data_IF_032693252288
#
_entry.id   IF_032693252288
#
_cell.length_a   1.000
_cell.length_b   1.000
_cell.length_c   1.000
_cell.angle_alpha   90.00
_cell.angle_beta   90.00
_cell.angle_gamma   90.00
#
_symmetry.space_group_name_H-M   'P 1'
#
loop_
_entity.id
_entity.type
_entity.pdbx_description
1 polymer ?
#
# COMPACT_ATOMS: atom_id res chain seq x y z
N UNK A 1 -25.72 -5.63 -8.53
CA UNK A 1 -24.59 -4.78 -8.99
C UNK A 1 -24.38 -4.39 -10.49
N UNK A 2 -25.40 -3.49 -11.06
CA UNK A 2 -25.45 -2.86 -12.31
C UNK A 2 -25.45 -1.85 -12.47
N UNK A 3 -24.58 -0.71 -11.64
CA UNK A 3 -25.17 0.77 -11.62
C UNK A 3 -23.98 1.42 -12.38
N UNK A 4 -22.90 0.54 -12.78
CA UNK A 4 -21.48 1.45 -12.95
C UNK A 4 -20.33 0.54 -13.78
N UNK A 5 -20.76 1.15 -15.26
CA UNK A 5 -20.16 0.77 -16.66
C UNK A 5 -18.05 0.62 -16.08
N UNK A 6 -17.97 -0.07 -15.65
CA UNK A 6 -15.99 -0.33 -15.74
C UNK A 6 -15.88 -0.49 -16.92
N UNK A 7 -14.82 0.31 -17.47
CA UNK A 7 -14.14 0.03 -18.62
C UNK A 7 -12.67 -1.22 -18.28
N UNK A 8 -12.99 -2.35 -18.14
CA UNK A 8 -11.70 -3.06 -18.08
C UNK A 8 -10.70 -3.29 -18.53
N UNK A 9 -10.81 -2.89 -20.09
CA UNK A 9 -9.70 -3.21 -20.97
C UNK A 9 -9.21 -1.48 -20.64
N UNK A 10 -9.80 -0.49 -20.21
CA UNK A 10 -9.25 1.11 -20.06
C UNK A 10 -8.27 0.66 -18.61
N UNK A 11 -8.80 -0.23 -17.95
CA UNK A 11 -8.03 -0.17 -16.28
C UNK A 11 -7.13 -1.27 -16.63
N UNK A 12 -6.87 -1.56 -17.00
CA UNK A 12 -6.17 -3.37 -17.85
C UNK A 12 -4.33 -1.62 -18.33
N UNK A 13 -5.50 -1.71 -19.38
CA UNK A 13 -4.43 -0.51 -19.69
C UNK A 13 -3.53 0.65 -19.24
N UNK A 14 -3.97 1.53 -17.90
CA UNK A 14 -3.67 2.29 -17.20
C UNK A 14 -3.20 1.72 -16.66
N UNK A 15 -2.84 0.21 -15.62
CA UNK A 15 -2.29 -0.54 -14.93
C UNK A 15 -0.65 -1.13 -15.65
N UNK A 16 -0.90 -1.81 -17.10
CA UNK A 16 0.26 -1.25 -17.39
C UNK A 16 1.12 -0.21 -17.99
N UNK A 17 0.68 0.89 -17.89
CA UNK A 17 1.28 2.14 -17.99
C UNK A 17 1.92 2.79 -16.82
N UNK A 18 0.90 2.28 -15.85
CA UNK A 18 1.43 2.99 -14.27
C UNK A 18 2.09 2.49 -13.74
N UNK A 19 1.99 1.23 -13.69
CA UNK A 19 2.83 0.20 -12.94
C UNK A 19 3.80 -1.00 -13.71
N UNK A 20 3.38 -1.36 -14.66
CA UNK A 20 3.96 -2.53 -15.91
C UNK A 20 5.07 -1.80 -15.84
N UNK A 21 5.06 -0.71 -17.06
CA UNK A 21 6.08 -0.26 -17.34
C UNK A 21 7.39 -0.02 -16.63
N UNK A 22 6.88 1.31 -15.72
CA UNK A 22 7.66 1.62 -15.04
C UNK A 22 8.52 0.79 -13.91
N UNK A 23 8.34 -0.68 -13.41
CA UNK A 23 8.74 -1.68 -13.02
C UNK A 23 9.71 -2.54 -13.92
N UNK A 24 9.78 -2.47 -14.88
CA UNK A 24 10.24 -2.92 -15.93
C UNK A 24 11.09 -2.61 -16.40
N UNK A 25 11.19 -1.00 -16.94
CA UNK A 25 12.62 0.05 -17.04
C UNK A 25 13.36 -0.17 -15.30
N UNK A 26 12.60 -0.01 -14.42
CA UNK A 26 13.22 -0.31 -13.06
C UNK A 26 14.06 -1.51 -13.17
N UNK A 27 13.96 -2.94 -13.35
CA UNK A 27 14.66 -3.73 -13.31
C UNK A 27 15.35 -3.81 -14.61
N UNK A 28 15.17 -3.13 -15.50
CA UNK A 28 15.98 -3.28 -16.55
C UNK A 28 17.32 -2.25 -15.50
N UNK A 29 17.33 -1.26 -15.03
CA UNK A 29 18.16 -0.27 -14.78
C UNK A 29 18.94 -0.53 -13.83
N UNK A 30 18.22 -1.64 -13.36
CA UNK A 30 19.06 -2.27 -11.68
C UNK A 30 20.04 -3.27 -12.60
N UNK A 31 19.50 -4.14 -13.10
CA UNK A 31 20.41 -5.06 -14.00
C UNK A 31 21.70 -4.32 -14.73
N UNK A 32 21.35 -3.47 -15.30
CA UNK A 32 22.36 -2.86 -16.33
C UNK A 32 23.52 -1.89 -14.86
N UNK A 33 23.11 -1.39 -14.15
CA UNK A 33 23.55 -0.96 -13.22
C UNK A 33 24.33 -2.04 -12.32
N UNK A 34 23.81 -2.77 -11.85
CA UNK A 34 24.89 -3.85 -11.14
C UNK A 34 25.59 -4.81 -12.16
N UNK A 35 25.90 -4.70 -13.52
CA UNK A 35 26.98 -4.87 -14.31
C UNK A 35 28.14 -4.00 -14.23
N UNK A 36 28.18 -2.37 -13.54
CA UNK A 36 29.36 -2.36 -13.60
C UNK A 36 29.65 -1.96 -11.90
N UNK A 37 30.50 -3.26 -11.06
CA UNK A 37 30.44 -3.86 -9.84
C UNK A 37 31.10 -2.97 -8.62
N UNK A 38 31.56 -1.50 -9.41
CA UNK A 38 32.34 -0.50 -8.46
C UNK A 38 31.47 1.08 -8.06
N UNK A 39 30.40 1.27 -9.65
CA UNK A 39 30.07 2.14 -9.23
C UNK A 39 28.21 1.56 -9.02
N UNK A 40 27.60 0.39 -9.21
CA UNK A 40 26.46 -0.41 -9.11
C UNK A 40 26.11 -0.29 -7.39
N UNK A 41 26.92 -0.53 -6.49
CA UNK A 41 27.16 -0.89 -5.09
C UNK A 41 26.66 0.06 -4.74
N UNK A 42 27.24 1.11 -5.35
CA UNK A 42 27.91 2.74 -4.13
C UNK A 42 25.81 3.48 -4.66
N UNK A 43 25.20 3.21 -5.62
CA UNK A 43 24.08 3.91 -6.31
C UNK A 43 23.16 2.95 -5.49
N UNK A 44 23.24 1.49 -5.36
CA UNK A 44 21.93 0.99 -4.88
C UNK A 44 22.03 1.03 -3.26
N UNK A 45 23.45 1.02 -2.76
CA UNK A 45 23.38 1.34 -1.11
C UNK A 45 22.70 2.94 -1.17
N UNK A 46 22.76 4.01 -1.64
CA UNK A 46 22.44 4.96 -1.58
C UNK A 46 21.22 5.06 -2.00
N UNK A 47 20.32 4.82 -3.41
CA UNK A 47 18.93 4.48 -3.26
C UNK A 47 18.06 3.15 -2.01
N UNK A 48 19.00 2.06 -1.44
CA UNK A 48 18.74 1.76 -0.43
C UNK A 48 18.18 2.50 0.77
N UNK A 49 18.96 3.04 0.92
CA UNK A 49 18.98 3.97 2.06
C UNK A 49 18.22 5.37 2.60
N UNK A 50 17.81 5.92 1.19
CA UNK A 50 17.02 6.91 1.09
C UNK A 50 15.31 6.32 0.37
N UNK A 51 15.45 4.91 0.55
CA UNK A 51 14.03 4.30 0.43
C UNK A 51 12.75 5.37 1.07
N UNK A 52 12.79 5.60 2.10
CA UNK A 52 11.81 5.69 3.35
C UNK A 52 11.56 7.38 2.87
N UNK A 53 12.63 7.92 2.21
CA UNK A 53 12.46 9.48 2.12
C UNK A 53 11.43 9.30 0.76
N UNK A 54 11.83 8.66 -0.26
CA UNK A 54 10.94 8.68 -1.36
C UNK A 54 9.65 8.09 -1.22
N UNK A 55 9.23 7.42 -0.69
CA UNK A 55 8.37 7.05 0.04
C UNK A 55 7.23 8.24 0.72
N UNK A 56 7.97 8.52 1.65
CA UNK A 56 7.76 10.19 2.09
C UNK A 56 6.99 11.05 1.10
N UNK A 57 7.63 11.41 0.34
CA UNK A 57 7.43 12.26 -0.84
C UNK A 57 6.63 11.41 -1.63
N UNK A 58 6.34 10.12 -2.12
CA UNK A 58 5.45 9.60 -2.62
C UNK A 58 4.25 9.73 -2.21
N UNK A 59 3.53 10.02 -0.57
CA UNK A 59 2.63 10.06 0.17
C UNK A 59 2.77 11.08 0.73
N UNK A 60 3.70 12.17 0.75
CA UNK A 60 3.13 13.52 0.47
C UNK A 60 2.17 13.94 -0.99
N UNK A 61 3.22 14.13 -2.12
CA UNK A 61 2.11 13.77 -3.06
C UNK A 61 0.81 13.62 -3.65
N UNK A 62 0.76 12.34 -3.00
CA UNK A 62 -0.88 11.57 -3.00
C UNK A 62 -1.22 12.23 -2.03
N UNK A 63 -1.04 13.03 -0.83
CA UNK A 63 -2.13 13.88 -0.34
C UNK A 63 -1.94 15.07 -0.49
N UNK A 64 -1.36 15.77 -0.99
CA UNK A 64 -1.14 16.65 -1.94
C UNK A 64 -2.16 17.07 -3.47
N UNK A 65 -2.08 15.78 -4.16
CA UNK A 65 -3.10 15.64 -5.03
C UNK A 65 -4.45 15.87 -4.53
N UNK A 66 -5.71 14.70 -3.62
CA UNK A 66 -6.53 14.92 -3.28
C UNK A 66 -6.63 16.00 -1.85
N UNK A 67 -6.13 16.70 -1.57
CA UNK A 67 -5.91 17.06 0.12
C UNK A 67 -7.09 18.28 0.02
N UNK A 68 -7.25 18.69 -0.71
CA UNK A 68 -8.28 19.86 -0.62
C UNK A 68 -9.41 18.71 -0.51
N UNK A 69 -10.50 18.33 -1.26
CA UNK A 69 -11.35 17.46 -1.23
C UNK A 69 -11.44 16.97 -0.18
N UNK A 70 -10.48 16.11 0.38
CA UNK A 70 -10.24 16.20 1.74
C UNK A 70 -10.76 16.57 3.14
N UNK A 71 -10.03 17.39 3.05
CA UNK A 71 -10.36 18.50 3.70
C UNK A 71 -11.93 19.42 4.19
N UNK A 72 -12.67 19.11 2.64
CA UNK A 72 -13.70 19.54 2.50
C UNK A 72 -14.84 18.87 3.01
N UNK A 73 -14.58 17.00 2.73
CA UNK A 73 -15.16 16.30 2.90
C UNK A 73 -14.87 15.19 4.14
N UNK A 74 -14.77 15.36 4.92
CA UNK A 74 -14.32 14.88 6.27
C UNK A 74 -15.35 13.97 6.77
N UNK A 75 -16.63 14.17 6.68
CA UNK A 75 -17.76 12.89 6.55
C UNK A 75 -17.68 11.97 5.56
N UNK A 76 -16.60 11.65 4.78
CA UNK A 76 -16.40 10.38 4.29
C UNK A 76 -15.45 10.15 4.90
N UNK A 77 -14.05 10.50 5.59
CA UNK A 77 -13.06 9.95 6.56
C UNK A 77 -14.32 8.93 7.25
N UNK A 78 -14.90 9.76 8.36
CA UNK A 78 -15.47 9.01 9.46
C UNK A 78 -16.44 7.85 9.04
N UNK A 79 -17.24 8.39 7.75
CA UNK A 79 -18.01 6.74 7.26
C UNK A 79 -17.28 5.63 6.83
N UNK A 80 -15.58 5.81 6.12
CA UNK A 80 -15.01 4.76 6.17
C UNK A 80 -14.28 4.57 7.16
N UNK A 81 -14.17 5.02 8.04
CA UNK A 81 -13.64 4.66 9.69
C UNK A 81 -14.12 3.09 10.00
N UNK A 82 -14.74 2.47 10.24
CA UNK A 82 -15.38 1.76 10.43
C UNK A 82 -15.30 0.57 9.73
N UNK A 83 -15.99 0.80 8.19
CA UNK A 83 -15.53 -0.36 7.38
C UNK A 83 -13.81 -0.66 6.72
N UNK A 84 -13.10 -0.04 7.36
CA UNK A 84 -11.73 -0.13 7.20
C UNK A 84 -11.09 -0.68 8.40
N UNK A 85 -11.94 -0.01 9.79
CA UNK A 85 -11.12 -0.63 10.76
C UNK A 85 -11.67 -2.12 10.84
N UNK A 86 -12.83 -2.70 10.38
CA UNK A 86 -13.65 -3.68 9.87
C UNK A 86 -12.47 -4.87 9.44
N UNK A 87 -12.19 -4.28 8.04
CA UNK A 87 -11.38 -5.21 7.25
C UNK A 87 -10.20 -5.09 7.86
N UNK A 88 -9.68 -4.39 8.49
CA UNK A 88 -8.03 -4.78 9.18
C UNK A 88 -8.15 -6.01 10.44
N UNK A 89 -9.42 -5.39 11.15
CA UNK A 89 -10.15 -6.38 12.67
C UNK A 89 -9.86 -7.73 12.26
N UNK A 90 -10.70 -7.85 10.90
CA UNK A 90 -10.96 -9.15 10.52
C UNK A 90 -10.25 -10.10 10.04
N UNK A 91 -8.79 -9.60 8.94
CA UNK A 91 -7.86 -9.88 8.29
C UNK A 91 -7.01 -9.94 9.48
N UNK A 92 -6.53 -9.20 10.05
CA UNK A 92 -5.61 -9.62 11.70
C UNK A 92 -5.92 -10.71 11.91
N UNK A 93 -7.20 -11.17 12.60
CA UNK A 93 -7.54 -11.99 13.17
C UNK A 93 -8.34 -13.50 12.39
N UNK A 94 -8.35 -13.43 11.22
CA UNK A 94 -8.07 -14.54 10.35
C UNK A 94 -6.46 -14.70 9.99
N UNK A 95 -5.65 -14.04 10.02
CA UNK A 95 -4.24 -14.23 10.12
C UNK A 95 -3.28 -14.95 10.85
N UNK A 96 -4.22 -14.92 12.12
CA UNK A 96 -3.44 -15.12 13.92
C UNK A 96 -4.63 -16.62 13.58
N UNK A 97 -5.80 -16.91 13.02
CA UNK A 97 -6.33 -18.14 13.07
C UNK A 97 -5.56 -18.88 12.21
N UNK A 98 -5.69 -19.17 10.78
CA UNK A 98 -4.87 -19.37 9.99
C UNK A 98 -3.54 -19.93 10.40
N UNK A 99 -2.33 -18.72 10.56
CA UNK A 99 -1.26 -19.42 10.97
C UNK A 99 -1.61 -19.99 12.11
N UNK A 100 -2.53 -20.14 13.52
CA UNK A 100 -2.91 -21.11 14.20
C UNK A 100 -2.86 -22.71 13.38
N UNK A 101 -3.74 -22.66 12.60
CA UNK A 101 -4.62 -23.96 12.13
C UNK A 101 -3.17 -24.76 11.22
N UNK A 102 -2.40 -23.99 10.44
CA UNK A 102 -1.14 -24.01 9.64
C UNK A 102 0.20 -24.57 10.25
N UNK A 103 0.06 -24.72 11.65
CA UNK A 103 0.88 -24.63 12.49
C UNK A 103 2.44 -23.78 12.40
N UNK A 104 2.16 -22.87 12.06
CA UNK A 104 3.28 -21.46 11.97
C UNK A 104 3.76 -21.60 12.72
N UNK A 105 5.28 -21.04 13.01
CA UNK A 105 6.15 -20.36 13.71
C UNK A 105 5.34 -19.29 14.51
N UNK A 106 5.99 -18.46 15.19
CA UNK A 106 5.96 -16.82 15.33
C UNK A 106 6.38 -15.92 14.50
N UNK A 107 8.04 -16.48 13.88
CA UNK A 107 8.15 -15.66 12.73
C UNK A 107 7.32 -15.49 11.85
N UNK A 108 6.47 -16.92 11.50
CA UNK A 108 5.88 -16.64 9.94
C UNK A 108 4.97 -16.38 9.88
N UNK A 109 3.72 -16.25 11.36
CA UNK A 109 2.54 -16.01 11.60
C UNK A 109 2.51 -14.23 11.23
N UNK A 110 3.69 -13.83 12.20
CA UNK A 110 3.89 -12.20 12.13
C UNK A 110 4.10 -11.82 10.89
N UNK A 111 4.85 -12.24 10.12
CA UNK A 111 5.26 -12.14 8.50
C UNK A 111 4.20 -12.12 7.83
N UNK A 112 2.74 -13.58 8.03
CA UNK A 112 2.04 -13.51 7.54
C UNK A 112 0.84 -12.60 7.24
N UNK A 113 0.98 -12.01 8.62
CA UNK A 113 -0.30 -10.90 9.04
C UNK A 113 0.44 -9.60 8.67
N UNK A 114 1.69 -9.30 8.29
CA UNK A 114 1.95 -8.05 7.85
C UNK A 114 2.08 -8.11 6.79
N UNK A 115 2.13 -9.46 5.89
CA UNK A 115 2.23 -9.10 4.40
C UNK A 115 0.94 -9.10 3.83
N UNK A 116 -0.28 -9.54 4.54
CA UNK A 116 -1.53 -9.73 4.01
C UNK A 116 -2.11 -8.36 4.46
N UNK A 117 -1.77 -7.40 5.37
CA UNK A 117 -2.16 -6.18 5.97
C UNK A 117 -2.24 -5.22 5.12
N UNK A 118 -0.66 -5.13 4.81
CA UNK A 118 0.05 -4.24 4.14
C UNK A 118 -0.23 -3.52 2.81
N UNK A 119 -0.35 -2.57 2.33
CA UNK A 119 -0.83 -2.22 1.18
C UNK A 119 -0.32 -1.34 0.53
N UNK A 120 -0.56 -1.39 -0.52
CA UNK A 120 0.53 0.07 -1.99
C UNK A 120 -0.75 1.04 -2.37
N UNK A 121 -1.03 1.65 -2.08
CA UNK A 121 -1.72 3.10 -1.65
C UNK A 121 -1.18 4.02 -2.65
N UNK A 122 -0.04 4.33 -2.65
CA UNK A 122 0.37 5.37 -3.48
C UNK A 122 0.43 5.11 -5.47
N UNK A 123 0.43 3.75 -5.06
CA UNK A 123 0.49 3.38 -6.80
C UNK A 123 -0.88 2.92 -7.10
N UNK A 124 -1.61 2.40 -5.74
CA UNK A 124 -2.81 2.29 -6.28
C UNK A 124 -3.32 3.40 -6.49
N UNK A 125 -3.20 4.52 -5.84
CA UNK A 125 -3.96 6.36 -5.98
C UNK A 125 -3.61 6.57 -7.56
N UNK A 126 -2.34 6.50 -7.88
CA UNK A 126 -1.84 6.46 -9.37
C UNK A 126 -2.79 5.87 -10.27
N UNK A 127 -2.93 4.63 -10.43
CA UNK A 127 -3.57 3.82 -11.07
C UNK A 127 -5.62 4.22 -11.35
N UNK A 128 -5.65 4.54 -10.05
CA UNK A 128 -7.54 4.91 -9.73
C UNK A 128 -7.51 6.42 -10.55
N UNK A 129 -6.25 7.29 -10.61
CA UNK A 129 -6.60 8.74 -11.03
C UNK A 129 -6.24 8.82 -12.25
N UNK A 130 -5.51 7.53 -13.04
CA UNK A 130 -5.32 7.38 -14.52
C UNK A 130 -6.95 7.31 -15.02
N UNK A 131 -7.40 6.03 -14.75
CA UNK A 131 -8.46 4.94 -14.75
C UNK A 131 -9.51 6.00 -14.64
N UNK A 132 -9.39 6.39 -13.53
CA UNK A 132 -11.37 7.15 -12.80
C UNK A 132 -11.39 8.50 -12.94
N UNK A 133 -10.83 9.13 -13.29
CA UNK A 133 -10.05 10.88 -13.31
C UNK A 133 -11.41 11.43 -13.20
N UNK A 134 -12.50 11.11 -13.54
CA UNK A 134 -14.21 12.12 -13.52
C UNK A 134 -14.59 11.67 -12.14
N UNK A 135 -14.23 10.78 -11.47
CA UNK A 135 -14.69 10.00 -9.95
C UNK A 135 -13.89 10.17 -8.94
N UNK A 136 -13.78 11.64 -8.76
CA UNK A 136 -12.80 12.19 -7.54
C UNK A 136 -13.02 10.87 -6.01
N UNK A 137 -14.19 10.83 -5.81
CA UNK A 137 -14.43 9.80 -4.67
C UNK A 137 -13.65 8.96 -4.55
N UNK A 138 -13.16 7.95 -5.82
CA UNK A 138 -12.37 6.72 -5.72
C UNK A 138 -11.37 7.57 -5.16
N UNK A 139 -10.68 7.92 -5.67
CA UNK A 139 -9.37 8.61 -5.34
C UNK A 139 -9.18 8.93 -4.33
N UNK A 140 -10.17 9.99 -3.47
CA UNK A 140 -10.33 10.10 -2.25
C UNK A 140 -10.25 8.60 -1.31
N UNK A 141 -10.99 7.91 -1.63
CA UNK A 141 -11.31 6.90 -0.61
C UNK A 141 -9.87 6.26 -0.76
N UNK A 142 -8.98 6.36 -1.68
CA UNK A 142 -7.94 5.77 -1.41
C UNK A 142 -6.61 6.59 -0.42
N UNK A 143 -6.89 7.71 -0.75
CA UNK A 143 -6.18 8.97 0.09
C UNK A 143 -6.30 8.83 1.66
N UNK A 144 -7.36 8.29 1.77
CA UNK A 144 -8.00 7.96 3.42
C UNK A 144 -7.86 7.03 4.21
N UNK A 145 -7.34 5.62 3.17
CA UNK A 145 -7.19 4.58 3.71
C UNK A 145 -5.53 4.22 4.17
N UNK A 146 -4.43 5.08 3.71
CA UNK A 146 -3.46 5.13 4.79
C UNK A 146 -3.15 5.94 5.71
N UNK A 147 -4.32 7.25 6.12
CA UNK A 147 -4.73 7.88 7.43
C UNK A 147 -5.32 6.94 8.32
N UNK A 148 -5.79 6.30 8.22
CA UNK A 148 -6.39 4.77 9.01
C UNK A 148 -5.51 3.36 9.05
N UNK A 149 -4.81 3.02 7.95
CA UNK A 149 -4.05 2.11 7.88
C UNK A 149 -3.07 2.21 8.86
N UNK A 150 -2.11 3.56 8.56
CA UNK A 150 -0.97 3.63 9.16
C UNK A 150 -0.50 3.07 10.78
N UNK A 151 -2.01 4.23 11.76
CA UNK A 151 -1.86 4.32 12.92
C UNK A 151 -2.71 2.42 13.27
N UNK A 152 -3.31 1.69 12.33
CA UNK A 152 -3.44 0.35 12.56
C UNK A 152 -2.57 -0.63 12.47
N UNK A 153 -1.79 -0.43 11.48
CA UNK A 153 0.08 -0.86 10.98
C UNK A 153 0.65 -1.27 12.51
N UNK A 154 0.58 0.15 13.13
CA UNK A 154 1.91 0.11 13.97
C UNK A 154 0.80 -0.52 15.61
N UNK A 155 -0.15 -0.52 15.71
CA UNK A 155 -1.47 -1.21 16.69
C UNK A 155 -1.00 -2.84 16.60
N UNK A 156 -1.25 -3.17 15.39
CA UNK A 156 -0.84 -4.92 14.86
C UNK A 156 0.32 -5.28 15.30
N UNK A 157 1.35 -4.07 14.55
CA UNK A 157 3.20 -4.78 14.45
C UNK A 157 3.12 -4.76 16.37
N UNK A 158 2.84 -3.74 16.79
CA UNK A 158 2.67 -3.42 18.68
C UNK A 158 2.35 -5.46 19.10
N UNK A 159 1.00 -5.32 18.51
CA UNK A 159 0.12 -6.63 19.18
C UNK A 159 0.93 -7.23 18.99
N UNK A 160 1.55 -7.53 17.92
CA UNK A 160 2.67 -9.13 17.66
C UNK A 160 3.84 -9.14 17.96
N UNK A 161 4.58 -8.36 18.96
CA UNK A 161 5.36 -7.95 19.32
C UNK A 161 4.98 -8.57 21.31
N UNK A 162 4.30 -7.98 21.25
CA UNK A 162 3.49 -8.40 23.04
C UNK A 162 3.61 -9.82 22.74
N UNK A 163 2.82 -10.71 21.61
CA UNK A 163 2.59 -12.16 21.80
C UNK A 163 3.60 -12.79 21.36
N UNK A 164 4.91 -12.56 21.46
CA UNK A 164 5.87 -12.81 21.31
C UNK A 164 6.76 -13.11 23.15
N UNK A 165 6.67 -11.63 23.46
CA UNK A 165 6.97 -11.48 24.79
C UNK A 165 6.04 -12.61 26.08
N UNK A 166 5.02 -13.24 25.61
CA UNK A 166 4.36 -14.14 26.39
C UNK A 166 4.12 -15.27 26.36
N UNK A 167 5.12 -16.27 25.05
CA UNK A 167 5.67 -17.06 24.62
C UNK A 167 7.34 -17.51 25.06
#
# INVERSE_FOLDING_TARGET
>A
GKLVSINILFLLENVVLVLVIPLLLALISKRLIQKNNHLGQGIMLKIAANQTVFLAIAIAAMFASQGQILIQRPDLLLKMLMPVLIFFGVNFWLGQLIGHLAKFSYEEVACFNCTTLARNSPIALAIATSTFGERPLIALALVIGPLIELPVMVLVSQSLLRLRLQK
#
